data_IF_610386902947
#
_entry.id   IF_610386902947
#
_cell.length_a   1.000
_cell.length_b   1.000
_cell.length_c   1.000
_cell.angle_alpha   90.00
_cell.angle_beta   90.00
_cell.angle_gamma   90.00
#
_symmetry.space_group_name_H-M   'P 1'
#
loop_
_entity.id
_entity.type
_entity.pdbx_description
1 polymer ?
#
# COMPACT_ATOMS: atom_id res chain seq x y z
N UNK A 1 -8.57 1.84 2.84
CA UNK A 1 -7.35 2.69 2.59
C UNK A 1 -6.72 3.36 3.26
N UNK A 2 -6.90 3.89 4.12
CA UNK A 2 -6.10 4.64 4.97
C UNK A 2 -5.82 4.00 6.23
N UNK A 3 -5.98 2.77 6.60
CA UNK A 3 -5.23 1.67 7.36
C UNK A 3 -4.22 1.31 7.00
N UNK A 4 -3.93 0.44 5.91
CA UNK A 4 -3.15 0.57 4.69
C UNK A 4 -2.03 1.41 4.59
N UNK A 5 -2.62 2.58 4.54
CA UNK A 5 -1.40 3.35 4.26
C UNK A 5 -1.03 3.59 5.52
N UNK A 6 -1.43 4.10 6.42
CA UNK A 6 -0.68 3.47 8.19
C UNK A 6 0.28 3.00 7.66
N UNK A 7 0.26 1.67 7.36
CA UNK A 7 1.51 0.49 7.19
C UNK A 7 2.33 0.75 6.08
N UNK A 8 1.84 1.76 5.09
CA UNK A 8 2.91 2.50 4.13
C UNK A 8 3.32 3.30 4.44
N UNK A 9 3.46 4.04 5.27
CA UNK A 9 3.65 5.08 5.96
C UNK A 9 4.80 4.90 7.05
N UNK A 10 4.58 3.71 7.76
CA UNK A 10 5.46 3.04 8.56
C UNK A 10 6.81 2.88 8.03
N UNK A 11 6.23 1.83 6.86
CA UNK A 11 7.78 1.37 6.50
C UNK A 11 8.49 2.45 5.32
N UNK A 12 7.89 2.91 4.40
CA UNK A 12 8.41 4.34 4.00
C UNK A 12 9.19 5.98 5.14
N UNK A 13 8.72 5.45 6.09
CA UNK A 13 8.87 6.36 7.08
C UNK A 13 10.72 6.19 7.79
N UNK A 14 10.72 4.43 7.61
CA UNK A 14 11.83 3.81 8.33
C UNK A 14 13.53 4.43 7.27
N UNK A 15 12.55 3.79 6.39
CA UNK A 15 13.18 4.23 4.74
C UNK A 15 14.02 5.98 4.51
N UNK A 16 12.81 6.50 4.57
CA UNK A 16 13.27 7.94 4.17
C UNK A 16 13.96 8.61 5.16
N UNK A 17 13.79 8.04 6.21
CA UNK A 17 13.96 9.05 7.47
C UNK A 17 15.43 8.66 8.33
N UNK A 18 15.75 7.42 8.27
CA UNK A 18 16.84 6.82 8.59
C UNK A 18 17.61 5.96 7.98
N UNK A 19 18.09 6.13 7.02
CA UNK A 19 18.86 5.71 5.29
C UNK A 19 19.98 6.08 6.17
N UNK A 20 20.25 7.48 6.02
CA UNK A 20 21.59 8.56 5.83
C UNK A 20 21.74 8.19 7.39
N UNK A 21 21.21 8.26 8.46
CA UNK A 21 21.69 8.08 9.72
C UNK A 21 22.46 6.47 9.82
N UNK A 22 21.82 5.79 9.10
CA UNK A 22 22.36 4.29 9.45
C UNK A 22 23.16 3.86 8.96
N UNK A 23 23.25 4.30 7.17
CA UNK A 23 24.40 4.13 6.54
C UNK A 23 25.94 4.67 6.88
N UNK A 24 25.81 6.10 7.45
CA UNK A 24 26.88 6.32 7.59
C UNK A 24 27.39 5.93 9.44
N UNK A 25 26.22 5.54 10.12
CA UNK A 25 26.86 5.17 11.54
C UNK A 25 27.47 3.88 11.19
N UNK A 26 27.19 2.73 9.83
CA UNK A 26 27.73 1.67 9.71
C UNK A 26 29.30 2.49 9.17
N UNK A 27 29.96 3.23 8.75
CA UNK A 27 31.01 4.02 8.19
C UNK A 27 30.96 3.99 6.76
N UNK A 28 30.43 3.83 6.14
CA UNK A 28 29.84 4.03 4.60
C UNK A 28 29.46 5.26 4.11
N UNK A 29 29.84 5.67 2.80
CA UNK A 29 29.83 6.44 1.99
C UNK A 29 28.39 7.08 1.40
N UNK A 30 28.16 8.20 1.23
CA UNK A 30 27.49 8.96 0.09
C UNK A 30 26.75 7.80 -0.82
N UNK A 31 27.34 7.02 -1.79
CA UNK A 31 27.30 6.27 -2.78
C UNK A 31 26.43 5.00 -1.94
N UNK A 32 26.45 4.46 -0.90
CA UNK A 32 26.25 3.12 -0.21
C UNK A 32 24.46 3.80 -0.06
N UNK A 33 24.60 5.44 0.51
CA UNK A 33 23.00 5.52 1.08
C UNK A 33 22.14 5.41 -0.25
N UNK A 34 22.98 5.89 -1.54
CA UNK A 34 22.19 5.37 -2.92
C UNK A 34 21.71 4.35 -3.36
N UNK A 35 22.83 3.57 -2.88
CA UNK A 35 22.50 1.91 -3.07
C UNK A 35 21.21 1.09 -2.35
N UNK A 36 21.54 2.09 -0.97
CA UNK A 36 20.00 1.08 -0.45
C UNK A 36 18.86 1.83 -0.66
N UNK A 37 19.04 3.22 -0.78
CA UNK A 37 17.34 3.40 -1.36
C UNK A 37 17.12 2.93 -2.75
N UNK A 38 18.28 2.99 -3.47
CA UNK A 38 17.85 2.00 -5.06
C UNK A 38 17.42 0.39 -4.94
N UNK A 39 17.53 -0.16 -3.61
CA UNK A 39 17.16 -1.47 -3.55
C UNK A 39 15.53 -1.28 -3.26
N UNK A 40 15.41 -0.30 -2.37
CA UNK A 40 14.33 0.15 -1.67
C UNK A 40 13.29 0.20 -3.21
N UNK A 41 13.92 1.08 -4.38
CA UNK A 41 13.10 1.74 -5.57
C UNK A 41 13.02 0.70 -6.17
N UNK A 42 13.87 -0.31 -6.29
CA UNK A 42 14.16 -1.46 -6.88
C UNK A 42 12.85 -2.41 -6.99
N UNK A 43 12.94 -2.94 -5.06
CA UNK A 43 11.60 -3.43 -5.16
C UNK A 43 10.47 -3.05 -5.14
N UNK A 44 10.39 -1.93 -5.23
CA UNK A 44 8.97 -1.27 -5.46
C UNK A 44 9.09 -1.06 -7.45
N UNK A 45 9.42 -1.14 -7.81
CA UNK A 45 9.41 -0.99 -9.05
C UNK A 45 9.26 -2.30 -9.85
N UNK A 46 9.89 -3.16 -9.35
CA UNK A 46 9.87 -4.73 -9.58
C UNK A 46 8.10 -5.30 -9.25
N UNK A 47 7.60 -5.04 -8.09
CA UNK A 47 6.39 -5.08 -7.85
C UNK A 47 5.57 -4.19 -8.79
N UNK A 48 5.65 -3.43 -9.11
CA UNK A 48 4.97 -2.61 -9.34
C UNK A 48 4.49 -3.17 -11.04
N UNK A 49 5.45 -3.63 -11.57
CA UNK A 49 5.85 -4.61 -12.76
C UNK A 49 4.78 -5.24 -13.15
N UNK A 50 5.23 -6.54 -11.78
CA UNK A 50 4.12 -7.57 -12.10
C UNK A 50 3.13 -7.56 -11.20
N UNK A 51 2.32 -6.77 -10.73
CA UNK A 51 1.62 -6.34 -9.98
C UNK A 51 0.28 -6.48 -10.90
N UNK A 52 0.62 -5.85 -12.76
CA UNK A 52 -1.15 -6.37 -13.17
C UNK A 52 -1.20 -7.55 -13.69
N UNK A 53 -0.05 -8.42 -13.49
CA UNK A 53 -0.43 -9.61 -13.97
C UNK A 53 -1.19 -10.65 -12.35
N UNK A 54 -0.59 -10.30 -11.02
CA UNK A 54 -1.13 -10.90 -9.83
C UNK A 54 -2.13 -9.99 -9.66
N UNK A 55 -2.95 -9.08 -10.24
CA UNK A 55 -4.10 -8.63 -10.31
C UNK A 55 -5.27 -9.49 -10.89
N UNK A 56 -4.97 -9.96 -11.99
CA UNK A 56 -5.64 -10.99 -12.82
C UNK A 56 -6.34 -11.84 -11.66
N UNK A 57 -5.73 -12.60 -10.65
CA UNK A 57 -5.88 -13.90 -10.03
C UNK A 57 -6.19 -13.95 -8.85
N UNK A 58 -5.57 -12.48 -8.54
CA UNK A 58 -5.30 -12.21 -6.77
C UNK A 58 -6.36 -10.88 -6.50
N UNK A 59 -7.06 -10.66 -5.70
CA UNK A 59 -8.17 -9.69 -5.77
C UNK A 59 -7.25 -8.05 -4.87
N UNK A 60 -7.49 -6.88 -4.65
CA UNK A 60 -6.97 -5.80 -4.47
C UNK A 60 -7.05 -6.17 -2.63
N UNK A 61 -8.01 -6.37 -2.13
CA UNK A 61 -7.39 -6.81 -0.93
C UNK A 61 -6.45 -7.67 -0.43
N UNK A 62 -6.16 -9.02 -1.20
CA UNK A 62 -5.57 -9.63 -0.57
C UNK A 62 -3.82 -9.24 -1.06
N UNK A 63 -3.93 -8.72 -1.97
CA UNK A 63 -2.51 -7.62 -2.56
C UNK A 63 -2.47 -6.82 -1.50
N UNK A 64 -3.60 -5.72 -1.28
CA UNK A 64 -2.80 -4.79 -0.38
C UNK A 64 -2.39 -5.13 1.17
N UNK A 65 -3.19 -6.05 1.78
CA UNK A 65 -3.14 -6.91 3.41
C UNK A 65 -1.73 -7.24 3.15
N UNK A 66 -1.51 -7.94 2.17
CA UNK A 66 -0.13 -8.92 2.02
C UNK A 66 1.03 -7.37 1.98
N UNK A 67 0.97 -6.89 1.47
CA UNK A 67 1.70 -5.71 0.90
C UNK A 67 2.27 -5.62 2.56
N UNK A 68 0.73 -4.85 3.50
CA UNK A 68 0.96 -4.32 4.65
C UNK A 68 1.71 -5.19 5.78
N UNK A 69 0.77 -6.43 5.47
CA UNK A 69 1.57 -7.22 6.42
C UNK A 69 2.74 -7.55 6.01
N UNK A 70 3.61 -7.63 5.02
CA UNK A 70 4.98 -7.94 4.96
C UNK A 70 6.08 -6.43 5.20
N UNK A 71 5.39 -5.08 5.25
CA UNK A 71 5.96 -4.25 5.83
C UNK A 71 6.03 -4.16 7.40
N UNK A 72 5.04 -4.56 8.26
CA UNK A 72 5.16 -5.03 9.56
C UNK A 72 6.07 -6.02 10.03
N UNK A 73 5.67 -7.02 9.27
CA UNK A 73 7.16 -8.14 9.49
C UNK A 73 8.05 -7.87 9.53
N UNK A 74 8.42 -7.55 8.42
CA UNK A 74 9.74 -6.95 7.83
C UNK A 74 10.47 -6.08 8.76
N UNK A 75 9.71 -4.87 9.18
CA UNK A 75 10.27 -3.76 10.26
C UNK A 75 10.25 -3.94 11.68
N UNK A 76 9.24 -5.57 12.16
CA UNK A 76 9.53 -6.37 13.49
C UNK A 76 10.79 -6.96 12.93
N UNK A 77 11.17 -7.45 12.33
CA UNK A 77 12.06 -8.36 11.95
C UNK A 77 13.58 -8.02 12.37
N UNK A 78 13.47 -6.53 11.21
CA UNK A 78 14.92 -6.06 10.61
C UNK A 78 15.18 -5.38 11.87
N UNK A 79 14.49 -4.87 13.14
CA UNK A 79 14.12 -4.21 14.21
C UNK A 79 15.24 -5.22 15.41
N UNK A 80 15.13 -6.50 15.32
CA UNK A 80 15.48 -7.24 16.44
C UNK A 80 16.72 -8.45 15.38
N UNK A 81 16.77 -7.83 13.98
CA UNK A 81 18.50 -8.59 13.65
C UNK A 81 19.89 -7.55 13.98
N UNK A 82 20.58 -7.98 13.83
CA UNK A 82 22.11 -6.94 13.87
C UNK A 82 22.09 -6.38 12.61
N UNK A 83 22.36 -5.68 12.77
CA UNK A 83 22.23 -4.36 11.66
C UNK A 83 23.80 -4.49 10.80
N UNK A 84 23.36 -5.20 9.68
CA UNK A 84 24.58 -5.27 8.66
C UNK A 84 23.96 -4.49 6.99
N UNK A 85 25.40 -4.31 6.37
CA UNK A 85 25.13 -3.92 5.01
C UNK A 85 24.29 -4.70 4.43
N UNK A 86 24.47 -6.15 4.23
CA UNK A 86 23.49 -6.87 3.65
C UNK A 86 22.17 -7.04 3.96
N UNK A 87 22.02 -7.32 5.44
CA UNK A 87 20.88 -7.06 5.97
C UNK A 87 19.81 -5.58 6.09
N UNK A 88 20.60 -4.44 5.62
CA UNK A 88 20.01 -3.35 5.65
C UNK A 88 19.35 -3.36 4.02
N UNK A 89 20.30 -3.62 2.92
CA UNK A 89 19.56 -3.85 1.72
C UNK A 89 18.80 -4.41 0.77
N UNK A 90 18.82 -5.87 2.06
CA UNK A 90 17.76 -6.88 1.70
C UNK A 90 16.18 -6.08 2.43
N UNK A 91 16.21 -5.67 4.01
CA UNK A 91 15.46 -4.88 4.42
C UNK A 91 14.87 -3.72 3.13
N UNK A 92 15.22 -3.28 2.65
CA UNK A 92 14.83 -1.90 2.07
C UNK A 92 14.29 -2.48 0.68
N UNK A 93 15.06 -3.50 0.22
CA UNK A 93 14.60 -4.22 -1.11
C UNK A 93 12.91 -4.80 -0.53
N UNK A 94 12.54 -5.52 0.29
CA UNK A 94 11.72 -6.21 1.36
C UNK A 94 10.39 -5.00 1.14
N UNK A 95 11.00 -3.58 2.11
CA UNK A 95 10.13 -2.68 2.33
C UNK A 95 9.73 -2.15 1.07
N UNK A 96 10.28 -2.15 0.28
CA UNK A 96 10.15 -1.52 -1.42
C UNK A 96 9.02 -2.27 -1.92
N UNK A 97 9.08 -3.78 -1.96
CA UNK A 97 8.12 -4.44 -2.64
C UNK A 97 6.84 -4.75 -2.02
N UNK A 98 6.57 -4.58 -0.31
CA UNK A 98 5.94 -4.47 0.34
C UNK A 98 4.68 -3.31 0.39
N UNK A 99 5.77 -1.99 0.59
CA UNK A 99 5.55 -0.85 0.21
C UNK A 99 4.43 -0.15 -1.70
N UNK A 100 4.84 -0.97 -2.39
CA UNK A 100 4.36 -1.31 -4.04
C UNK A 100 2.87 -1.92 -3.33
N UNK A 101 2.95 -2.73 -2.94
CA UNK A 101 1.66 -3.97 -3.36
C UNK A 101 0.90 -3.21 -2.09
N UNK A 102 1.16 -2.63 -0.94
CA UNK A 102 0.36 -2.13 -0.56
C UNK A 102 -0.31 -0.89 -0.92
N UNK A 103 0.20 -0.41 -1.65
CA UNK A 103 -0.19 1.08 -2.14
C UNK A 103 -0.71 1.04 -3.76
N UNK A 104 -0.06 0.35 -4.68
CA UNK A 104 -0.15 0.58 -6.32
C UNK A 104 -2.11 0.24 -6.48
N UNK A 105 -2.60 -0.83 -5.93
CA UNK A 105 -3.81 -0.59 -5.96
C UNK A 105 -5.15 0.05 -5.69
N UNK A 106 -4.65 1.02 -4.82
CA UNK A 106 -5.61 1.77 -3.91
C UNK A 106 -6.51 2.87 -5.02
N UNK A 107 -5.22 3.55 -6.31
CA UNK A 107 -5.64 3.90 -7.27
C UNK A 107 -7.82 3.26 -8.30
N UNK A 108 -7.24 1.99 -8.27
CA UNK A 108 -8.42 1.18 -8.95
C UNK A 108 -9.34 1.14 -8.45
N UNK A 109 -9.14 0.57 -6.66
CA UNK A 109 -9.77 0.48 -6.27
C UNK A 109 -11.34 2.53 -5.36
N UNK A 110 -10.26 3.28 -5.47
CA UNK A 110 -11.19 4.93 -5.61
C UNK A 110 -11.77 5.06 -6.61
N UNK A 111 -11.52 4.62 -7.68
CA UNK A 111 -12.04 4.48 -9.17
C UNK A 111 -13.36 3.75 -8.95
N UNK A 112 -13.46 2.05 -8.40
CA UNK A 112 -14.32 1.13 -8.53
C UNK A 112 -15.31 2.43 -7.63
N UNK A 113 -15.32 2.42 -6.54
CA UNK A 113 -15.78 3.01 -5.48
C UNK A 113 -16.64 4.60 -5.35
N UNK A 114 -16.66 4.88 -6.74
CA UNK A 114 -16.77 6.57 -6.85
C UNK A 114 -17.32 6.60 -7.86
N UNK A 115 -18.81 7.64 -8.24
CA UNK A 115 -18.94 8.18 -9.66
C UNK A 115 -18.01 9.25 -10.18
N UNK A 116 -17.75 8.97 -11.59
CA UNK A 116 -17.45 9.90 -12.26
C UNK A 116 -16.92 11.66 -11.79
N UNK A 117 -18.34 12.01 -11.53
CA UNK A 117 -18.07 13.15 -11.15
C UNK A 117 -17.08 13.78 -9.45
N UNK A 118 -17.31 12.82 -8.73
CA UNK A 118 -16.72 12.72 -7.28
C UNK A 118 -15.31 12.54 -7.36
N UNK A 119 -14.88 11.36 -8.36
CA UNK A 119 -13.28 11.13 -8.48
C UNK A 119 -12.25 12.02 -7.67
N UNK A 120 -12.35 13.45 -8.24
CA UNK A 120 -11.62 14.11 -7.92
C UNK A 120 -11.27 14.59 -6.75
N UNK A 121 -12.83 14.88 -5.95
CA UNK A 121 -12.47 15.23 -4.76
C UNK A 121 -12.04 14.13 -3.49
N UNK A 122 -12.25 12.64 -4.46
CA UNK A 122 -12.23 11.56 -3.89
C UNK A 122 -10.67 11.34 -3.75
N UNK A 123 -9.81 11.26 -4.82
CA UNK A 123 -8.82 11.44 -5.18
C UNK A 123 -7.96 12.60 -3.89
N UNK A 124 -8.02 13.71 -4.19
CA UNK A 124 -7.55 14.33 -3.43
C UNK A 124 -8.18 14.43 -1.76
N UNK A 125 -9.22 13.94 -1.14
CA UNK A 125 -9.28 13.57 0.10
C UNK A 125 -8.40 12.40 0.86
N UNK A 126 -8.32 11.30 -0.64
CA UNK A 126 -7.27 10.43 0.21
C UNK A 126 -5.89 10.55 0.04
N UNK A 127 -5.22 11.98 -0.74
CA UNK A 127 -3.98 12.17 -1.09
C UNK A 127 -3.93 13.04 0.73
N UNK A 128 -4.91 13.92 0.78
CA UNK A 128 -4.63 14.70 1.83
C UNK A 128 -4.87 13.88 3.46
N UNK A 129 -5.44 12.88 3.53
CA UNK A 129 -5.52 12.24 4.79
C UNK A 129 -4.20 11.16 4.55
N UNK A 130 -3.50 10.42 3.38
CA UNK A 130 -2.56 10.41 3.47
C UNK A 130 -1.59 11.00 3.99
N UNK A 131 -1.11 11.90 3.59
CA UNK A 131 -0.42 12.27 4.34
C UNK A 131 -0.42 12.76 5.66
N UNK A 132 -1.75 12.68 6.64
CA UNK A 132 -1.78 12.76 7.55
C UNK A 132 -0.64 11.81 8.56
N UNK A 133 -0.85 10.36 7.83
CA UNK A 133 -0.09 9.01 8.09
C UNK A 133 1.40 9.31 7.80
N UNK A 134 2.05 10.44 6.76
CA UNK A 134 3.40 10.40 7.11
C UNK A 134 3.74 11.53 8.23
N UNK A 135 3.13 12.41 8.00
CA UNK A 135 2.90 13.42 9.71
C UNK A 135 3.40 12.88 10.47
N UNK A 136 2.21 11.93 10.71
CA UNK A 136 2.72 10.74 11.94
C UNK A 136 4.11 10.18 12.14
N UNK A 137 4.33 9.13 11.29
CA UNK A 137 5.18 8.11 10.59
C UNK A 137 6.70 8.95 10.51
N UNK A 138 6.70 10.36 10.20
CA UNK A 138 8.24 10.30 10.11
C UNK A 138 8.82 10.88 11.27
N UNK A 139 8.20 11.69 12.56
CA UNK A 139 8.27 12.19 14.02
C UNK A 139 8.74 10.56 14.16
N UNK A 140 8.13 10.48 14.06
CA UNK A 140 8.39 8.71 15.11
C UNK A 140 9.40 8.02 14.71
N UNK A 141 9.69 7.99 13.49
CA UNK A 141 10.93 7.42 12.67
C UNK A 141 11.91 8.11 13.52
N UNK A 142 11.93 9.57 13.17
CA UNK A 142 13.56 10.27 13.35
C UNK A 142 13.69 10.39 15.04
N UNK A 143 12.25 10.88 15.74
CA UNK A 143 12.59 11.20 17.06
C UNK A 143 12.68 9.86 17.78
N UNK A 144 12.18 8.86 17.31
CA UNK A 144 12.52 7.63 18.12
C UNK A 144 13.94 6.62 17.84
N UNK A 145 14.62 6.96 16.25
CA UNK A 145 15.39 6.45 15.76
C UNK A 145 16.96 6.93 16.83
N UNK A 146 16.54 8.86 17.13
CA UNK A 146 17.79 9.33 17.82
C UNK A 146 17.75 9.36 19.28
N UNK A 147 16.64 8.79 19.94
CA UNK A 147 16.69 9.04 21.37
C UNK A 147 16.61 7.54 21.82
N UNK A 148 16.01 6.56 20.96
CA UNK A 148 16.20 4.88 21.50
C UNK A 148 16.84 4.28 20.69
N UNK A 149 17.08 4.65 20.02
CA UNK A 149 18.23 3.98 18.70
C UNK A 149 17.09 3.31 18.05
N UNK A 150 18.02 3.01 16.68
CA UNK A 150 17.32 2.11 15.25
C UNK A 150 16.66 1.22 15.82
N UNK A 151 17.31 0.10 16.35
CA UNK A 151 16.25 -0.90 16.60
C UNK A 151 14.49 -0.39 17.44
N UNK A 152 14.64 0.10 18.32
CA UNK A 152 13.42 1.15 18.86
C UNK A 152 12.38 1.61 17.54
N UNK A 153 13.08 2.33 16.89
CA UNK A 153 12.55 2.99 15.75
C UNK A 153 11.64 1.61 15.05
N UNK A 154 12.27 0.91 14.06
CA UNK A 154 11.94 -0.43 13.57
C UNK A 154 10.88 -0.93 14.20
N UNK A 155 10.37 -1.32 15.18
CA UNK A 155 9.65 -1.93 16.11
C UNK A 155 8.46 -0.97 16.61
N UNK A 156 8.21 0.37 16.80
CA UNK A 156 7.38 0.87 16.89
C UNK A 156 7.47 1.37 15.64
N UNK A 157 7.28 1.59 14.15
CA UNK A 157 6.99 1.95 12.75
C UNK A 157 6.60 0.19 12.70
N UNK A 158 6.66 -1.15 13.26
CA UNK A 158 6.22 -2.31 13.13
C UNK A 158 4.72 -2.30 13.74
N UNK A 159 4.78 -2.15 15.22
CA UNK A 159 3.80 -2.15 15.87
C UNK A 159 2.51 -1.00 15.34
N UNK A 160 3.21 0.18 14.82
CA UNK A 160 2.28 1.23 13.84
C UNK A 160 1.82 0.59 12.56
N UNK A 161 2.94 0.18 11.92
CA UNK A 161 2.02 -0.89 10.60
C UNK A 161 1.26 -2.27 11.13
N UNK A 162 1.46 -3.22 11.88
CA UNK A 162 1.07 -3.73 12.65
C UNK A 162 -1.04 -3.54 13.19
N UNK A 163 -1.09 -2.23 13.58
CA UNK A 163 -2.34 -1.80 13.61
C UNK A 163 -2.69 -1.48 12.33
N UNK A 164 -2.17 -0.95 11.44
CA UNK A 164 -2.75 -0.57 10.62
C UNK A 164 -3.27 -2.01 9.85
N UNK A 165 -2.81 -3.00 9.36
CA UNK A 165 -2.81 -4.33 8.72
C UNK A 165 -4.08 -4.95 9.87
N UNK A 166 -4.04 -5.03 11.15
CA UNK A 166 -5.45 -5.50 11.62
C UNK A 166 -6.59 -4.59 11.75
N UNK A 167 -6.36 -3.11 11.36
CA UNK A 167 -7.66 -2.72 11.26
C UNK A 167 -8.54 -2.68 9.73
N UNK A 168 -7.09 -2.62 8.68
CA UNK A 168 -7.85 -3.03 7.54
C UNK A 168 -8.36 -4.53 7.53
N UNK A 169 -7.63 -5.33 8.15
CA UNK A 169 -8.54 -6.26 8.12
C UNK A 169 -9.48 -7.00 8.25
N UNK A 170 -9.83 -6.12 9.81
CA UNK A 170 -11.02 -6.19 10.28
C UNK A 170 -12.29 -5.09 9.85
N UNK A 171 -12.02 -3.77 9.50
CA UNK A 171 -12.81 -2.66 8.04
C UNK A 171 -12.60 -3.39 6.93
N UNK A 172 -12.34 -3.51 6.14
CA UNK A 172 -12.41 -3.93 5.05
C UNK A 172 -13.02 -5.27 5.00
N UNK A 173 -14.11 -5.22 4.28
CA UNK A 173 -15.15 -6.63 4.10
C UNK A 173 -14.25 -8.10 3.66
N UNK A 174 -14.69 -8.97 3.49
CA UNK A 174 -13.75 -10.50 3.37
C UNK A 174 -14.26 -10.53 2.18
N UNK A 175 -15.68 -10.16 1.73
CA UNK A 175 -16.41 -10.82 0.33
C UNK A 175 -16.65 -8.78 -0.48
N UNK A 176 -15.77 -8.72 -1.34
CA UNK A 176 -15.83 -7.31 -2.13
C UNK A 176 -15.51 -8.17 -3.55
N UNK A 177 -16.70 -7.99 -4.43
CA UNK A 177 -16.09 -8.91 -5.51
C UNK A 177 -15.91 -8.25 -6.50
N UNK A 178 -15.59 -7.99 -7.48
CA UNK A 178 -15.38 -7.30 -8.62
C UNK A 178 -16.04 -7.12 -9.62
N UNK A 179 -16.55 -8.78 -9.52
CA UNK A 179 -18.16 -8.36 -10.75
C UNK A 179 -19.23 -9.10 -9.72
N UNK A 180 -20.09 -8.37 -10.19
CA UNK A 180 -21.40 -8.28 -8.94
C UNK A 180 -22.32 -8.43 -10.57
N UNK A 181 -23.24 -9.76 -9.78
CA UNK A 181 -25.03 -9.97 -10.61
C UNK A 181 -25.47 -8.90 -10.37
N UNK A 182 -26.22 -8.47 -11.56
CA UNK A 182 -27.00 -7.20 -11.29
C UNK A 182 -27.88 -6.93 -12.28
N UNK A 183 -29.40 -6.52 -12.00
CA UNK A 183 -29.97 -6.80 -12.87
C UNK A 183 -30.56 -4.79 -13.02
N UNK A 184 -31.06 -4.47 -14.56
CA UNK A 184 -31.50 -3.23 -15.05
C UNK A 184 -32.73 -2.90 -15.34
N UNK A 185 -33.85 -3.09 -14.16
CA UNK A 185 -35.41 -3.30 -14.86
C UNK A 185 -36.13 -1.68 -15.14
N UNK A 186 -35.46 -0.52 -15.68
CA UNK A 186 -35.34 0.30 -15.92
C UNK A 186 -34.84 0.71 -17.21
N UNK A 187 -33.91 -0.08 -17.43
CA UNK A 187 -33.45 0.45 -18.94
C UNK A 187 -33.62 -0.30 -19.81
N UNK A 188 -34.36 0.37 -21.11
CA UNK A 188 -34.91 -0.13 -22.54
C UNK A 188 -33.89 -1.16 -22.76
N UNK A 189 -34.63 -2.84 -23.56
CA UNK A 189 -33.55 -3.51 -23.97
C UNK A 189 -32.64 -3.56 -25.09
N UNK A 190 -32.82 -2.35 -25.85
CA UNK A 190 -31.93 -1.40 -26.75
C UNK A 190 -30.72 -1.09 -26.41
N UNK A 191 -30.98 -0.81 -24.82
CA UNK A 191 -29.63 0.13 -24.13
C UNK A 191 -28.11 0.03 -24.46
N UNK A 192 -27.05 0.42 -25.00
CA UNK A 192 -25.99 -0.54 -25.18
C UNK A 192 -25.12 -1.02 -24.37
N UNK A 193 -25.39 -0.62 -22.62
CA UNK A 193 -24.91 -1.76 -21.56
C UNK A 193 -25.55 -3.04 -21.57
N UNK A 194 -26.98 -3.17 -22.18
CA UNK A 194 -27.24 -4.30 -22.06
C UNK A 194 -27.38 -5.39 -23.09
N UNK A 195 -26.64 -4.47 -24.43
CA UNK A 195 -26.80 -4.99 -25.98
C UNK A 195 -25.52 -6.11 -25.82
N UNK A 196 -24.68 -6.10 -25.01
CA UNK A 196 -23.00 -7.08 -24.93
C UNK A 196 -23.76 -8.11 -24.09
N UNK A 197 -24.55 -8.40 -23.78
CA UNK A 197 -25.08 -10.01 -23.14
C UNK A 197 -26.79 -10.39 -23.17
N UNK A 198 -27.50 -9.67 -23.45
CA UNK A 198 -28.71 -10.11 -23.89
C UNK A 198 -29.66 -10.59 -23.04
N UNK A 199 -29.43 -9.61 -21.84
CA UNK A 199 -29.82 -10.26 -20.37
C UNK A 199 -29.89 -8.90 -19.97
N UNK A 200 -31.53 -8.65 -19.05
CA UNK A 200 -31.52 -7.42 -18.19
C UNK A 200 -30.48 -8.25 -17.09
N UNK A 201 -30.13 -8.93 -16.64
CA UNK A 201 -29.39 -10.09 -15.36
C UNK A 201 -28.49 -10.45 -16.07
N UNK A 202 -27.20 -10.07 -16.02
CA UNK A 202 -25.59 -9.82 -16.56
C UNK A 202 -24.67 -9.56 -15.38
N UNK A 203 -23.31 -9.86 -15.65
CA UNK A 203 -22.30 -9.62 -14.72
C UNK A 203 -20.99 -9.29 -15.64
N UNK A 204 -20.80 -7.91 -14.47
CA UNK A 204 -19.30 -7.11 -15.33
C UNK A 204 -18.76 -6.71 -14.14
N UNK A 205 -17.26 -6.19 -13.82
CA UNK A 205 -16.43 -5.77 -13.17
C UNK A 205 -17.48 -4.34 -13.06
N UNK A 206 -18.06 -3.71 -11.49
CA UNK A 206 -19.02 -2.96 -11.14
C UNK A 206 -18.03 -1.65 -11.13
N UNK A 207 -19.10 -0.65 -11.49
CA UNK A 207 -18.09 0.66 -10.86
C UNK A 207 -18.81 1.58 -11.01
N UNK A 208 -19.03 2.17 -10.32
CA UNK A 208 -20.46 3.03 -9.73
C UNK A 208 -20.03 4.45 -11.36
N UNK A 209 -21.39 4.46 -12.04
CA UNK A 209 -21.46 5.21 -13.47
C UNK A 209 -23.12 5.78 -12.95
N UNK A 210 -23.43 6.61 -14.10
CA UNK A 210 -24.85 6.70 -14.49
C UNK A 210 -25.67 5.47 -14.74
N UNK A 211 -25.34 4.45 -14.75
CA UNK A 211 -26.64 3.48 -14.95
C UNK A 211 -26.24 2.30 -13.87
N UNK A 212 -25.33 2.74 -12.78
CA UNK A 212 -25.11 1.94 -11.06
C UNK A 212 -25.18 3.00 -9.93
#
# INVERSE_FOLDING_TARGET
>A
LLAITLAAAAGSAMVIVNTVVIVKGMGRTQQDVALALAAYGGGSMLTALLLPRVLKSVSDRTVMLTGAAILAIALATFGLAPLSWTILVTAWLVLGIGYSLAVTPGGRLLRRSSAEPDRPALFAAQFALSHVCWLIAYPVAGQIGARAGMSAAFLCLAAMAGVGVVLAALLWPRKDPEVVPHEHPELPDTHPHLAADDRADHTHAFVIDDVH
#
